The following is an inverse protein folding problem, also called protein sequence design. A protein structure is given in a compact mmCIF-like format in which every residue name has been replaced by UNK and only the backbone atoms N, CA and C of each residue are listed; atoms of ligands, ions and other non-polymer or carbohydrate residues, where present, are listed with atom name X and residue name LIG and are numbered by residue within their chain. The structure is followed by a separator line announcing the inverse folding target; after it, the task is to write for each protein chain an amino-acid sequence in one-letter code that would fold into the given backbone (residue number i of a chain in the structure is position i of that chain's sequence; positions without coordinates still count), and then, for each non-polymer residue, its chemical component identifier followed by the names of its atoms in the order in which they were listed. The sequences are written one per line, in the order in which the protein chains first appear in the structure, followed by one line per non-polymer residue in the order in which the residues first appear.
data_IF_823415027907
#
_entry.id   IF_823415027907
#
_cell.length_a   1.000
_cell.length_b   1.000
_cell.length_c   1.000
_cell.angle_alpha   90.00
_cell.angle_beta   90.00
_cell.angle_gamma   90.00
#
_symmetry.space_group_name_H-M   'P 1'
#
loop_
_entity.id
_entity.type
_entity.pdbx_description
1 polymer ?
#
# COMPACT_ATOMS: atom_id res chain seq x y z
N UNK A 1 4.36 5.95 13.67
CA UNK A 1 5.03 6.01 12.42
C UNK A 1 6.88 6.16 13.47
N UNK A 2 7.71 5.48 12.62
CA UNK A 2 9.27 5.35 13.28
C UNK A 2 10.03 5.69 12.16
N UNK A 3 10.94 6.66 12.14
CA UNK A 3 12.35 7.25 11.29
C UNK A 3 13.29 6.44 11.67
N UNK A 4 13.73 5.46 10.26
CA UNK A 4 14.84 4.30 10.94
C UNK A 4 15.95 5.27 9.63
N UNK A 5 17.28 5.79 10.23
CA UNK A 5 18.50 6.69 9.32
C UNK A 5 19.78 5.47 9.74
N UNK A 6 20.22 6.04 8.99
CA UNK A 6 22.02 5.41 8.81
C UNK A 6 21.83 3.86 8.43
N UNK A 7 22.93 3.30 9.17
CA UNK A 7 23.51 1.44 8.49
C UNK A 7 22.02 1.05 8.39
N UNK A 8 21.33 0.92 9.56
CA UNK A 8 20.00 0.25 9.58
C UNK A 8 18.96 0.21 8.14
N UNK A 9 18.60 2.07 8.41
CA UNK A 9 17.77 2.61 6.92
C UNK A 9 18.73 1.93 5.61
N UNK A 10 20.12 2.32 5.59
CA UNK A 10 20.89 1.14 4.62
C UNK A 10 20.56 -0.69 4.17
N UNK A 11 20.60 -0.97 5.15
CA UNK A 11 20.28 -2.37 4.70
C UNK A 11 19.06 -2.98 4.73
N UNK A 12 18.07 -2.09 5.34
CA UNK A 12 16.45 -2.29 4.82
C UNK A 12 16.04 -1.90 3.44
N UNK A 13 16.86 -0.63 2.90
CA UNK A 13 16.60 -0.78 1.65
C UNK A 13 17.06 -1.79 0.37
N UNK A 14 18.58 -2.02 0.78
CA UNK A 14 19.49 -3.04 0.12
C UNK A 14 18.20 -4.53 -0.03
N UNK A 15 17.88 -4.83 1.25
CA UNK A 15 17.17 -6.09 1.35
C UNK A 15 15.57 -6.00 0.60
N UNK A 16 14.83 -5.13 0.66
CA UNK A 16 13.63 -4.34 0.16
C UNK A 16 13.90 -4.35 -1.75
N UNK A 17 15.01 -3.73 -1.65
CA UNK A 17 15.59 -3.65 -3.26
C UNK A 17 15.94 -5.45 -3.99
N UNK A 18 16.58 -5.99 -3.13
CA UNK A 18 16.77 -7.28 -3.58
C UNK A 18 15.64 -8.30 -3.65
N UNK A 19 14.58 -8.19 -2.90
CA UNK A 19 13.11 -8.86 -3.26
C UNK A 19 12.48 -7.77 -3.83
N UNK A 20 12.50 -6.55 -4.67
CA UNK A 20 11.93 -6.00 -5.79
C UNK A 20 12.54 -6.38 -6.78
N UNK A 21 14.04 -6.98 -7.44
CA UNK A 21 14.62 -7.04 -8.18
C UNK A 21 14.21 -8.74 -8.69
N UNK A 22 13.98 -9.49 -7.75
CA UNK A 22 13.48 -10.99 -7.93
C UNK A 22 12.27 -10.82 -8.51
N UNK A 23 11.46 -10.52 -8.52
CA UNK A 23 10.13 -9.86 -8.79
C UNK A 23 9.81 -9.14 -10.19
N UNK A 24 11.01 -8.27 -10.11
CA UNK A 24 11.29 -7.86 -11.81
C UNK A 24 10.64 -6.23 -11.40
N UNK A 25 10.82 -5.82 -10.56
CA UNK A 25 9.80 -4.63 -9.84
C UNK A 25 11.20 -3.47 -10.01
N UNK A 26 10.91 -2.39 -10.11
CA UNK A 26 11.49 -1.32 -10.75
C UNK A 26 11.74 -0.70 -9.12
N UNK A 27 12.68 -0.11 -8.70
CA UNK A 27 13.19 0.55 -7.22
C UNK A 27 13.95 1.62 -7.46
N UNK A 28 13.67 2.90 -6.73
CA UNK A 28 13.96 4.08 -7.02
C UNK A 28 15.32 4.07 -6.08
N UNK A 29 16.55 3.98 -6.63
CA UNK A 29 17.85 4.00 -6.05
C UNK A 29 18.02 5.66 -6.02
N UNK A 30 17.50 6.48 -6.90
CA UNK A 30 18.14 7.75 -7.19
C UNK A 30 18.01 9.12 -7.10
N UNK A 31 17.87 10.18 -7.26
CA UNK A 31 17.12 11.27 -6.82
C UNK A 31 16.50 11.69 -5.24
N UNK A 32 16.85 12.83 -5.02
CA UNK A 32 16.30 13.45 -4.14
C UNK A 32 14.74 13.35 -3.97
N UNK A 33 14.14 12.15 -3.07
CA UNK A 33 12.33 12.16 -2.60
C UNK A 33 11.89 11.38 -3.52
N UNK A 34 12.76 10.40 -4.11
CA UNK A 34 11.65 9.47 -4.77
C UNK A 34 11.74 8.62 -3.97
N UNK A 35 9.73 8.29 -4.23
CA UNK A 35 9.99 7.54 -2.51
C UNK A 35 9.29 6.24 -3.17
N UNK A 36 10.16 5.22 -2.75
CA UNK A 36 9.34 3.41 -2.46
C UNK A 36 8.16 3.68 -1.53
N UNK A 37 6.86 3.02 -1.93
CA UNK A 37 5.90 3.11 -1.05
C UNK A 37 6.25 1.18 -1.16
N UNK A 38 6.51 0.57 0.14
CA UNK A 38 6.18 -0.71 0.12
C UNK A 38 5.34 -1.05 1.26
N UNK A 39 4.15 -1.94 0.85
CA UNK A 39 2.88 -2.51 1.57
C UNK A 39 3.58 -3.88 1.88
N UNK A 40 3.70 -4.32 3.35
CA UNK A 40 3.84 -5.75 3.68
C UNK A 40 2.57 -5.92 4.10
N UNK A 41 1.93 -7.05 3.51
CA UNK A 41 0.56 -7.98 4.41
C UNK A 41 0.86 -9.13 5.28
N UNK A 42 0.85 -9.13 6.08
CA UNK A 42 0.49 -10.11 7.16
C UNK A 42 0.49 -11.53 6.54
N UNK A 43 0.84 -12.47 7.34
CA UNK A 43 0.47 -13.53 6.53
C UNK A 43 -1.26 -14.11 7.06
N UNK A 44 -1.39 -13.39 8.41
CA UNK A 44 -2.64 -13.57 8.67
C UNK A 44 -4.22 -12.83 7.93
N UNK A 45 -5.23 -13.70 7.47
CA UNK A 45 -6.24 -12.73 7.01
C UNK A 45 -7.14 -12.25 8.12
N UNK A 46 -6.81 -10.99 8.44
CA UNK A 46 -7.94 -10.56 9.49
C UNK A 46 -8.48 -9.08 8.99
N UNK A 47 -9.38 -9.23 9.36
CA UNK A 47 -10.06 -7.74 9.27
C UNK A 47 -10.28 -6.92 10.25
N UNK A 48 -9.99 -5.64 10.10
CA UNK A 48 -10.21 -4.46 11.31
C UNK A 48 -9.13 -4.49 12.57
N UNK A 49 -8.21 -5.39 11.81
CA UNK A 49 -6.79 -5.35 12.70
C UNK A 49 -5.49 -4.49 11.88
N UNK A 50 -4.58 -3.77 12.84
CA UNK A 50 -3.35 -2.66 12.17
C UNK A 50 -2.07 -3.86 12.51
N UNK A 51 -2.13 -5.07 11.35
CA UNK A 51 -1.16 -6.11 11.34
C UNK A 51 0.02 -6.09 10.46
N UNK A 52 -0.27 -5.04 9.28
CA UNK A 52 0.53 -5.15 7.84
C UNK A 52 1.01 -3.83 8.16
N UNK A 53 2.25 -3.73 7.57
CA UNK A 53 4.01 -2.72 7.59
C UNK A 53 3.76 -2.17 5.95
N UNK A 54 3.54 -0.81 6.65
CA UNK A 54 4.05 0.40 5.63
C UNK A 54 5.81 0.61 5.45
N UNK A 55 6.22 0.91 4.51
CA UNK A 55 7.90 1.14 4.40
C UNK A 55 7.57 2.42 3.98
N UNK A 56 7.94 3.77 3.70
CA UNK A 56 8.17 4.45 2.31
C UNK A 56 10.05 4.56 2.56
N UNK A 57 10.38 4.29 1.70
CA UNK A 57 11.74 3.98 0.96
C UNK A 57 11.96 5.19 0.35
N UNK A 58 13.13 5.98 0.79
CA UNK A 58 14.49 7.28 -0.24
C UNK A 58 15.15 7.78 0.60
N UNK A 59 15.75 8.56 -0.80
CA UNK A 59 17.39 9.31 -0.12
C UNK A 59 17.06 10.62 -0.08
N UNK A 60 17.55 10.94 1.04
CA UNK A 60 17.13 12.66 1.52
C UNK A 60 17.84 13.50 0.45
N UNK A 61 18.46 14.42 1.04
CA UNK A 61 18.97 15.75 0.31
C UNK A 61 20.59 15.60 -0.08
N UNK A 62 20.96 14.71 1.18
CA UNK A 62 22.51 14.27 1.36
C UNK A 62 22.88 12.48 0.57
N UNK A 63 21.74 12.36 -0.26
CA UNK A 63 21.59 11.17 -1.02
C UNK A 63 21.77 9.45 0.20
N UNK A 64 21.92 10.01 1.32
CA UNK A 64 21.55 9.08 2.43
C UNK A 64 20.13 8.51 2.55
N UNK A 65 20.19 7.07 2.27
CA UNK A 65 18.85 6.12 3.01
C UNK A 65 17.84 6.42 4.21
N UNK A 66 16.74 6.79 3.94
CA UNK A 66 15.55 6.97 5.20
C UNK A 66 14.54 6.15 5.17
N UNK A 67 13.97 5.80 5.76
CA UNK A 67 13.00 4.63 5.58
C UNK A 67 12.09 5.31 7.11
N UNK A 68 10.90 5.79 6.63
CA UNK A 68 9.39 5.91 7.62
C UNK A 68 8.86 4.51 7.99
N UNK A 69 8.97 3.97 8.85
CA UNK A 69 7.62 2.45 8.97
C UNK A 69 6.49 3.15 9.74
N UNK A 70 5.72 2.44 9.45
CA UNK A 70 4.18 2.68 10.09
C UNK A 70 3.21 1.48 10.25
N UNK A 71 2.94 0.79 10.98
CA UNK A 71 1.37 -0.22 11.14
C UNK A 71 0.47 0.34 10.23
N UNK A 72 -0.20 -0.47 9.41
CA UNK A 72 -0.94 -0.25 8.21
C UNK A 72 -2.23 -1.31 8.53
N UNK A 73 -3.17 -1.39 7.76
CA UNK A 73 -4.09 -2.20 7.25
C UNK A 73 -3.80 -2.66 5.93
N UNK A 74 -4.11 -3.34 4.99
CA UNK A 74 -3.92 -4.02 3.41
C UNK A 74 -5.38 -4.08 3.55
N UNK A 75 -6.30 -4.49 4.46
CA UNK A 75 -7.61 -5.23 4.23
C UNK A 75 -8.41 -4.34 4.21
N UNK A 76 -9.76 -4.77 3.80
CA UNK A 76 -10.99 -3.83 3.54
C UNK A 76 -11.74 -4.39 5.09
N UNK A 77 -12.19 -3.70 6.31
CA UNK A 77 -13.16 -3.93 7.29
C UNK A 77 -14.48 -4.88 7.22
N UNK A 78 -14.18 -5.25 7.94
CA UNK A 78 -15.81 -6.62 8.54
C UNK A 78 -16.78 -5.94 7.35
N UNK A 79 -17.23 -4.44 7.83
CA UNK A 79 -18.32 -3.79 7.41
C UNK A 79 -18.36 -4.07 6.18
N UNK A 80 -17.39 -3.95 5.04
CA UNK A 80 -17.51 -4.06 3.81
C UNK A 80 -17.46 -5.31 3.22
N UNK A 81 -16.65 -6.15 4.00
CA UNK A 81 -17.16 -7.53 3.81
C UNK A 81 -18.65 -8.45 3.55
N UNK A 82 -19.27 -7.78 4.40
CA UNK A 82 -20.68 -8.05 4.47
C UNK A 82 -21.42 -7.16 3.80
N UNK A 83 -21.31 -5.49 3.70
CA UNK A 83 -22.16 -4.88 2.84
C UNK A 83 -21.01 -4.20 1.89
N UNK A 84 -20.72 -4.61 1.09
CA UNK A 84 -20.14 -4.35 -0.44
C UNK A 84 -20.47 -3.57 -0.95
N UNK A 85 -19.63 -2.30 -1.53
CA UNK A 85 -20.15 -0.80 -2.60
C UNK A 85 -20.43 -1.22 -3.72
N UNK A 86 -19.68 -1.92 -3.98
CA UNK A 86 -19.51 -2.81 -5.37
C UNK A 86 -20.82 -4.14 -5.24
N UNK A 87 -20.95 -3.76 -6.58
CA UNK A 87 -22.14 -5.34 -7.17
C UNK A 87 -21.48 -6.64 -6.67
N UNK A 88 -20.06 -6.34 -7.55
CA UNK A 88 -18.89 -7.92 -7.85
C UNK A 88 -18.72 -7.85 -6.34
N UNK A 89 -18.60 -7.26 -4.88
CA UNK A 89 -17.84 -7.52 -3.74
C UNK A 89 -16.92 -6.33 -3.56
N UNK A 90 -16.28 -6.50 -2.71
CA UNK A 90 -15.78 -6.01 -1.85
C UNK A 90 -13.78 -5.71 -2.67
N UNK A 91 -13.10 -4.84 -2.92
CA UNK A 91 -11.98 -5.08 -3.69
C UNK A 91 -10.98 -5.25 -2.42
N UNK A 92 -10.30 -6.30 -2.81
CA UNK A 92 -8.91 -6.44 -1.71
C UNK A 92 -7.76 -6.45 -2.72
N UNK A 93 -6.60 -5.89 -2.56
CA UNK A 93 -5.52 -5.63 -3.40
C UNK A 93 -4.67 -6.27 -3.87
N UNK A 94 -4.55 -6.95 -5.06
CA UNK A 94 -3.68 -8.21 -5.24
C UNK A 94 -1.94 -7.58 -4.94
N UNK A 95 -1.37 -8.55 -4.48
CA UNK A 95 0.15 -8.00 -4.33
C UNK A 95 0.58 -7.94 -5.34
N UNK A 96 1.20 -6.62 -6.13
CA UNK A 96 1.33 -5.95 -7.03
C UNK A 96 2.26 -5.14 -7.02
N UNK A 97 3.25 -4.56 -8.30
CA UNK A 97 3.76 -2.98 -8.21
C UNK A 97 2.96 -2.26 -8.77
N UNK A 98 2.44 -1.06 -8.69
CA UNK A 98 1.64 -0.30 -8.85
C UNK A 98 2.24 1.03 -9.36
N UNK A 99 2.88 1.17 -10.64
CA UNK A 99 3.78 2.98 -10.64
C UNK A 99 2.30 4.06 -11.25
N UNK A 100 2.57 4.84 -10.52
CA UNK A 100 1.70 5.74 -10.32
C UNK A 100 0.26 6.26 -10.38
N UNK A 101 0.08 5.06 -9.73
CA UNK A 101 -1.42 5.08 -8.52
C UNK A 101 -1.18 6.03 -8.01
N UNK A 102 -0.37 6.31 -7.40
CA UNK A 102 -0.81 7.41 -5.87
C UNK A 102 0.10 8.67 -6.29
N UNK A 103 -0.72 9.77 -5.81
CA UNK A 103 -0.33 11.06 -5.34
C UNK A 103 -0.87 11.72 -4.25
N UNK A 104 0.45 13.04 -3.65
CA UNK A 104 -0.72 13.64 -2.68
C UNK A 104 -1.66 14.52 -2.99
N UNK A 105 -3.08 14.49 -2.82
CA UNK A 105 -3.77 15.45 -3.08
C UNK A 105 -4.88 15.22 -1.80
N UNK A 106 -5.36 16.30 -2.02
CA UNK A 106 -6.33 16.95 -0.81
C UNK A 106 -7.65 16.16 -0.63
N UNK A 107 -7.26 15.18 0.26
CA UNK A 107 -8.97 14.34 0.67
C UNK A 107 -10.10 15.31 1.29
N UNK A 108 -11.67 14.69 1.16
CA UNK A 108 -12.36 15.64 1.46
C UNK A 108 -12.54 17.27 1.14
N UNK A 109 -12.20 17.20 -0.06
CA UNK A 109 -12.12 18.83 -0.48
C UNK A 109 -13.49 19.18 -0.59
N UNK A 110 -14.82 18.67 -0.29
CA UNK A 110 -15.80 19.32 -0.56
C UNK A 110 -16.33 19.27 1.04
N UNK A 111 -15.49 19.08 1.84
CA UNK A 111 -15.72 19.56 3.31
C UNK A 111 -14.42 19.96 4.22
N UNK A 112 -14.31 21.60 3.96
CA UNK A 112 -13.37 22.11 4.81
C UNK A 112 -12.70 21.71 6.18
N UNK A 113 -13.75 21.62 6.87
CA UNK A 113 -13.14 21.24 8.14
C UNK A 113 -13.10 19.67 8.28
N UNK A 114 -12.43 18.49 6.91
CA UNK A 114 -12.03 17.40 7.27
C UNK A 114 -11.28 17.51 5.86
N UNK A 115 -10.94 18.53 5.12
CA UNK A 115 -9.86 18.76 4.36
C UNK A 115 -8.74 18.40 4.71
N UNK A 116 -7.59 17.68 4.32
CA UNK A 116 -6.08 17.53 4.35
C UNK A 116 -5.53 16.48 3.48
N UNK A 117 -4.36 17.08 3.56
CA UNK A 117 -3.22 16.17 2.60
C UNK A 117 -3.18 15.24 2.92
N UNK A 118 -3.28 13.94 1.58
CA UNK A 118 -3.48 12.55 1.85
C UNK A 118 -2.57 11.83 0.64
N UNK A 119 -2.12 10.56 0.24
CA UNK A 119 -2.17 10.08 -0.57
C UNK A 119 -2.72 9.07 -1.05
N UNK A 120 -3.72 10.01 -2.39
CA UNK A 120 -4.73 9.18 -3.26
C UNK A 120 -4.87 8.51 -4.20
N UNK A 121 -5.39 7.81 -4.79
CA UNK A 121 -5.09 6.64 -5.72
C UNK A 121 -5.63 8.26 -6.95
N UNK A 122 -4.79 8.08 -7.88
CA UNK A 122 -5.38 8.76 -8.71
C UNK A 122 -4.50 8.17 -10.53
N UNK A 123 -4.88 8.08 -11.58
CA UNK A 123 -5.01 7.42 -12.33
C UNK A 123 -4.77 6.28 -12.63
N UNK A 124 -3.52 5.32 -12.71
CA UNK A 124 -3.77 3.70 -13.23
C UNK A 124 -4.65 2.79 -12.38
N UNK A 125 -4.95 1.76 -13.50
CA UNK A 125 -5.92 0.69 -12.43
C UNK A 125 -5.13 0.01 -11.46
N UNK A 126 -5.78 -0.49 -10.32
CA UNK A 126 -5.18 -1.30 -9.66
C UNK A 126 -6.00 -2.39 -9.94
N UNK A 127 -5.08 -3.34 -9.95
CA UNK A 127 -5.68 -5.04 -9.65
C UNK A 127 -6.20 -5.85 -8.29
N UNK A 128 -7.30 -6.05 -8.09
CA UNK A 128 -7.85 -6.74 -7.21
C UNK A 128 -8.75 -7.66 -7.51
N UNK A 129 -8.66 -8.79 -6.13
CA UNK A 129 -9.41 -9.90 -5.75
C UNK A 129 -10.79 -8.57 -5.37
N UNK A 130 -12.10 -9.55 -6.01
CA UNK A 130 -13.51 -9.25 -5.09
C UNK A 130 -14.50 -10.14 -4.54
N UNK A 131 -14.22 -10.07 -3.09
CA UNK A 131 -15.08 -10.53 -2.09
C UNK A 131 -16.53 -10.54 -2.02
N UNK A 132 -17.67 -11.07 -2.51
CA UNK A 132 -18.51 -10.55 -2.83
C UNK A 132 -19.61 -11.84 -2.10
N UNK A 133 -18.61 -13.02 -1.28
CA UNK A 133 -19.39 -14.27 -0.71
C UNK A 133 -20.39 -13.25 0.39
N UNK A 134 -19.99 -12.23 1.26
CA UNK A 134 -20.59 -11.84 2.33
C UNK A 134 -20.79 -12.27 3.76
N UNK A 135 -19.24 -13.19 3.30
CA UNK A 135 -19.41 -14.25 4.55
C UNK A 135 -18.60 -13.80 5.51
N UNK A 136 -17.93 -12.71 5.88
CA UNK A 136 -17.06 -11.93 6.54
C UNK A 136 -16.04 -12.36 7.06
N UNK A 137 -15.39 -13.33 5.20
CA UNK A 137 -13.77 -13.73 5.92
C UNK A 137 -13.22 -12.93 4.46
N UNK A 138 -12.00 -12.96 4.67
CA UNK A 138 -10.57 -12.91 3.33
C UNK A 138 -10.54 -13.31 2.01
N UNK A 139 -11.45 -13.34 1.49
CA UNK A 139 -11.06 -13.89 -0.10
C UNK A 139 -10.18 -13.57 -0.86
N UNK A 140 -8.92 -14.32 -0.94
CA UNK A 140 -7.83 -13.81 -2.25
C UNK A 140 -7.94 -15.06 -3.43
N UNK A 141 -9.16 -14.97 -3.97
CA UNK A 141 -9.15 -15.98 -5.31
C UNK A 141 -8.37 -15.23 -6.82
N UNK A 142 -7.62 -16.09 -7.06
CA UNK A 142 -7.03 -15.71 -8.00
C UNK A 142 -8.14 -15.77 -9.44
N UNK A 143 -8.81 -16.44 -9.33
CA UNK A 143 -9.89 -16.39 -10.37
C UNK A 143 -10.72 -15.10 -10.56
N UNK A 144 -11.26 -14.61 -9.23
CA UNK A 144 -11.90 -12.71 -8.87
C UNK A 144 -11.00 -11.64 -9.65
N UNK A 145 -9.89 -11.81 -10.12
CA UNK A 145 -9.08 -10.75 -10.35
C UNK A 145 -9.78 -9.74 -11.11
N UNK A 146 -10.20 -8.75 -10.67
CA UNK A 146 -10.74 -7.51 -11.62
C UNK A 146 -10.05 -6.34 -11.80
N UNK A 147 -10.16 -5.29 -11.88
CA UNK A 147 -9.74 -3.90 -12.05
C UNK A 147 -10.28 -2.83 -11.39
N UNK A 148 -9.85 -2.48 -9.94
CA UNK A 148 -10.23 -1.56 -9.04
C UNK A 148 -9.85 0.14 -9.12
#
# INVERSE_FOLDING_TARGET
MSIIKGLHAKLIAENVKEVMKKKEYSFFESGKYNVNIIGIRASEKKTNVFDDTMLLIYKNKKEQWEVLSSVITTDPGEKYLVHPVNKKGTAILVPGQYRGVYRIDIHARHNTKFAHEALGQRGNVLKVWRDGNRDKALDHDPESVDEG
#
